data_IF_140033490477
#
_entry.id   IF_140033490477
#
_cell.length_a   1.000
_cell.length_b   1.000
_cell.length_c   1.000
_cell.angle_alpha   90.00
_cell.angle_beta   90.00
_cell.angle_gamma   90.00
#
_symmetry.space_group_name_H-M   'P 1'
#
loop_
_entity.id
_entity.type
_entity.pdbx_description
1 polymer ?
#
# COMPACT_ATOMS: atom_id res chain seq x y z
N UNK A 1 42.35 25.22 24.17
CA UNK A 1 42.64 25.07 25.38
C UNK A 1 40.89 25.12 26.60
N UNK A 2 40.29 24.11 26.85
CA UNK A 2 39.21 24.01 27.38
C UNK A 2 39.04 22.76 27.45
N UNK A 3 39.02 22.60 28.82
CA UNK A 3 39.08 20.73 30.01
C UNK A 3 37.41 20.63 29.88
N UNK A 4 37.00 19.77 29.81
CA UNK A 4 35.98 19.00 30.18
C UNK A 4 35.99 18.09 31.46
N UNK A 5 35.65 18.26 32.90
CA UNK A 5 36.07 17.44 33.98
C UNK A 5 34.73 15.76 33.42
N UNK A 6 35.73 14.78 34.07
CA UNK A 6 34.89 13.99 34.45
C UNK A 6 34.01 13.29 35.65
N UNK A 7 32.85 13.54 36.03
CA UNK A 7 31.84 13.32 37.11
C UNK A 7 31.79 11.89 37.04
N UNK A 8 31.66 11.49 38.20
CA UNK A 8 31.27 10.11 38.68
C UNK A 8 29.77 9.97 38.87
N UNK A 9 28.92 9.28 38.68
CA UNK A 9 27.72 8.94 38.84
C UNK A 9 27.58 7.59 39.84
N UNK A 10 27.26 7.80 41.12
CA UNK A 10 26.66 6.65 42.10
C UNK A 10 25.58 5.77 41.90
N UNK A 11 26.09 4.81 42.10
CA UNK A 11 25.18 3.83 41.81
C UNK A 11 23.83 3.79 42.80
N UNK A 12 22.33 3.65 42.63
CA UNK A 12 21.48 3.54 43.07
C UNK A 12 20.31 2.49 42.87
N UNK A 13 20.44 0.70 43.41
CA UNK A 13 19.97 0.11 43.06
C UNK A 13 18.79 -0.33 44.05
N UNK A 14 17.80 0.34 43.65
CA UNK A 14 16.20 0.05 44.08
C UNK A 14 15.32 -0.98 43.79
N UNK A 15 14.99 -2.19 44.50
CA UNK A 15 15.00 -3.28 44.37
C UNK A 15 12.97 -2.82 45.24
N UNK A 16 12.49 -3.05 43.87
CA UNK A 16 10.63 -3.07 43.75
C UNK A 16 10.34 -4.60 44.18
N UNK A 17 9.89 -4.23 45.18
CA UNK A 17 8.86 -5.61 45.60
C UNK A 17 7.96 -6.83 44.72
N UNK A 18 7.95 -8.16 45.07
CA UNK A 18 7.55 -9.37 44.48
C UNK A 18 6.16 -8.68 44.79
N UNK A 19 4.88 -8.36 44.11
CA UNK A 19 3.46 -8.20 44.01
C UNK A 19 3.24 -9.27 42.70
N UNK A 20 2.39 -10.57 43.24
CA UNK A 20 2.01 -11.62 42.59
C UNK A 20 1.15 -10.91 41.46
N UNK A 21 1.07 -10.18 40.75
CA UNK A 21 0.04 -10.01 39.43
C UNK A 21 0.11 -11.11 38.51
N UNK A 22 -0.13 -11.76 37.88
CA UNK A 22 -0.31 -13.11 37.29
C UNK A 22 0.52 -12.03 35.65
N UNK A 23 1.65 -12.57 35.51
CA UNK A 23 1.40 -11.54 33.94
C UNK A 23 0.32 -11.97 32.47
N UNK A 24 0.44 -10.60 32.10
CA UNK A 24 -0.43 -10.83 31.02
C UNK A 24 0.07 -11.74 30.13
N UNK A 25 -0.88 -12.79 29.83
CA UNK A 25 -0.97 -13.82 29.36
C UNK A 25 -1.23 -13.44 27.59
N UNK A 26 0.06 -13.38 27.04
CA UNK A 26 0.43 -13.45 25.85
C UNK A 26 -0.14 -14.45 24.88
N UNK A 27 -1.27 -14.71 24.90
CA UNK A 27 -2.11 -15.51 24.08
C UNK A 27 -1.11 -15.47 21.95
N UNK A 28 -0.05 -16.33 22.12
CA UNK A 28 0.36 -16.26 20.91
C UNK A 28 -0.67 -17.55 20.27
N UNK A 29 -1.67 -16.85 19.06
CA UNK A 29 -2.24 -17.88 18.13
C UNK A 29 -1.52 -18.73 17.39
N UNK A 30 -0.55 -18.28 17.67
CA UNK A 30 0.28 -19.53 16.90
C UNK A 30 -0.36 -21.08 17.18
N UNK A 31 -0.42 -21.90 16.07
CA UNK A 31 -0.86 -23.33 16.25
C UNK A 31 0.11 -24.37 17.20
N UNK A 32 -0.50 -25.05 18.04
CA UNK A 32 0.28 -26.24 18.87
C UNK A 32 0.48 -26.31 20.24
N UNK A 33 0.20 -25.50 21.11
CA UNK A 33 0.31 -25.73 22.91
C UNK A 33 -0.62 -26.45 22.57
N UNK A 34 -0.29 -27.85 22.81
CA UNK A 34 -0.85 -29.08 23.19
C UNK A 34 -1.41 -28.89 24.77
N UNK A 35 -1.35 -28.09 25.55
CA UNK A 35 -1.90 -27.96 26.95
C UNK A 35 -3.56 -28.32 27.32
N UNK A 36 -3.51 -29.49 27.45
CA UNK A 36 -4.73 -30.84 27.66
C UNK A 36 -5.69 -30.51 28.43
N UNK A 37 -5.52 -29.45 29.16
CA UNK A 37 -6.32 -29.66 30.45
C UNK A 37 -7.13 -28.25 30.60
N UNK A 38 -6.75 -27.01 29.71
CA UNK A 38 -7.96 -26.32 29.31
C UNK A 38 -9.01 -26.42 28.15
N UNK A 39 -10.19 -26.54 28.59
CA UNK A 39 -11.21 -26.50 27.57
C UNK A 39 -11.24 -25.21 26.05
N UNK A 40 -10.43 -26.00 25.28
CA UNK A 40 -10.22 -25.58 24.01
C UNK A 40 -11.22 -23.97 23.72
N UNK A 41 -11.54 -23.09 24.22
CA UNK A 41 -11.67 -21.89 23.97
C UNK A 41 -11.82 -21.71 22.77
N UNK A 42 -12.70 -22.20 21.49
CA UNK A 42 -12.51 -22.42 20.43
C UNK A 42 -12.34 -20.41 19.91
N UNK A 43 -10.95 -20.13 19.74
CA UNK A 43 -10.20 -19.01 19.25
C UNK A 43 -11.23 -17.65 18.73
N UNK A 44 -11.74 -16.78 19.52
CA UNK A 44 -12.85 -16.24 18.65
C UNK A 44 -12.32 -15.21 17.40
N UNK A 45 -13.18 -15.71 16.65
CA UNK A 45 -12.81 -15.63 14.81
C UNK A 45 -13.51 -13.99 14.27
N UNK A 46 -13.10 -12.73 14.35
CA UNK A 46 -13.94 -11.68 13.77
C UNK A 46 -14.26 -11.80 12.14
N UNK A 47 -13.73 -12.75 11.71
CA UNK A 47 -14.52 -12.71 10.22
C UNK A 47 -16.05 -13.45 9.98
N UNK A 48 -15.85 -14.81 10.62
CA UNK A 48 -16.89 -15.40 10.88
C UNK A 48 -17.62 -15.80 11.72
N UNK A 49 -17.46 -14.96 13.31
CA UNK A 49 -18.33 -14.59 14.39
C UNK A 49 -18.78 -15.46 15.41
N UNK A 50 -17.48 -16.83 15.52
CA UNK A 50 -17.13 -17.52 15.60
C UNK A 50 -16.67 -17.20 16.94
N UNK A 51 -17.02 -18.53 18.62
CA UNK A 51 -16.32 -18.52 19.64
C UNK A 51 -16.70 -17.67 20.78
N UNK A 52 -17.91 -16.64 20.30
CA UNK A 52 -18.25 -16.10 21.48
C UNK A 52 -19.87 -16.33 21.94
N UNK A 53 -20.53 -16.14 22.98
CA UNK A 53 -21.58 -16.36 23.99
C UNK A 53 -22.68 -15.44 23.17
N UNK A 54 -23.93 -16.16 23.09
CA UNK A 54 -24.94 -15.23 22.81
C UNK A 54 -25.09 -14.24 22.74
N UNK A 55 -25.35 -12.62 21.95
CA UNK A 55 -25.40 -11.54 22.09
C UNK A 55 -23.99 -10.99 22.29
N UNK A 56 -23.12 -11.53 22.63
CA UNK A 56 -21.33 -11.49 22.13
C UNK A 56 -21.21 -10.76 20.40
N UNK A 57 -20.02 -10.17 20.06
CA UNK A 57 -19.28 -10.43 19.12
C UNK A 57 -17.80 -10.47 18.99
N UNK A 58 -16.98 -10.59 17.89
CA UNK A 58 -15.63 -11.05 18.09
C UNK A 58 -15.04 -9.88 17.25
N UNK A 59 -14.64 -9.00 17.95
CA UNK A 59 -14.20 -7.61 17.27
C UNK A 59 -12.35 -7.21 18.19
N UNK A 60 -11.72 -6.43 17.79
CA UNK A 60 -10.64 -5.61 18.07
C UNK A 60 -11.07 -5.03 18.91
N UNK A 61 -10.58 -5.10 19.95
CA UNK A 61 -10.44 -4.44 21.36
C UNK A 61 -8.99 -3.73 22.11
N UNK A 62 -9.36 -2.20 22.31
CA UNK A 62 -8.07 -1.33 22.11
C UNK A 62 -7.60 -1.35 23.45
N UNK A 63 -6.81 -1.91 24.15
CA UNK A 63 -6.29 -1.82 25.40
C UNK A 63 -5.42 -0.87 26.10
N UNK A 64 -4.54 -0.81 25.71
CA UNK A 64 -4.09 0.50 25.00
C UNK A 64 -3.65 1.77 23.97
N UNK A 65 -3.53 2.69 24.03
CA UNK A 65 -3.23 3.65 22.81
C UNK A 65 -1.62 4.25 22.91
N UNK A 66 -1.47 4.54 24.36
CA UNK A 66 -0.12 5.00 24.39
C UNK A 66 0.62 4.53 25.75
N UNK A 67 2.45 4.51 25.29
CA UNK A 67 3.11 5.06 24.54
C UNK A 67 2.71 4.35 22.93
N UNK A 68 2.16 3.16 22.70
CA UNK A 68 1.85 2.70 21.59
C UNK A 68 0.78 1.84 21.98
N UNK A 69 -0.12 1.64 20.65
CA UNK A 69 -1.69 0.87 20.49
C UNK A 69 -1.30 -0.17 20.69
N UNK A 70 -2.22 -0.89 21.77
CA UNK A 70 -2.04 -2.59 21.42
C UNK A 70 -3.62 -2.77 21.54
N UNK A 71 -3.62 -3.80 20.73
CA UNK A 71 -5.08 -4.72 20.97
C UNK A 71 -5.09 -5.69 20.99
N UNK A 72 -6.65 -6.86 21.14
CA UNK A 72 -6.30 -7.62 21.27
C UNK A 72 -7.60 -8.15 20.73
N UNK A 73 -8.13 -9.29 20.49
CA UNK A 73 -9.41 -10.08 19.83
C UNK A 73 -10.30 -10.61 20.98
N UNK A 74 -11.23 -9.95 21.18
CA UNK A 74 -11.59 -10.35 22.08
C UNK A 74 -13.50 -10.78 21.93
N UNK A 75 -14.11 -11.38 22.49
CA UNK A 75 -15.72 -11.39 22.93
C UNK A 75 -16.22 -10.45 23.47
N UNK A 76 -16.67 -9.43 22.99
CA UNK A 76 -17.00 -8.15 23.46
C UNK A 76 -18.89 -8.06 22.86
N UNK A 77 -20.13 -7.34 23.95
CA UNK A 77 -21.31 -7.29 23.39
C UNK A 77 -21.45 -6.92 22.45
N UNK A 78 -22.49 -7.30 21.94
CA UNK A 78 -22.72 -7.24 20.17
C UNK A 78 -23.34 -5.55 19.70
N UNK A 79 -22.88 -5.02 18.95
CA UNK A 79 -23.28 -3.52 18.98
C UNK A 79 -24.63 -3.02 18.32
N UNK A 80 -24.79 -2.23 18.12
CA UNK A 80 -26.06 -1.81 17.59
C UNK A 80 -26.00 -1.01 16.28
N UNK A 81 -24.80 -0.62 16.04
CA UNK A 81 -25.16 0.03 14.58
C UNK A 81 -24.37 -0.76 13.45
N UNK A 82 -25.44 -0.67 12.30
CA UNK A 82 -25.54 -1.75 11.25
C UNK A 82 -24.17 -1.19 10.46
N UNK A 83 -23.76 -1.95 9.77
CA UNK A 83 -22.99 -2.14 8.09
C UNK A 83 -23.42 -0.52 7.80
N UNK A 84 -21.67 0.40 7.41
CA UNK A 84 -22.64 1.43 6.90
C UNK A 84 -22.76 2.74 7.56
N UNK A 85 -23.21 2.03 8.88
CA UNK A 85 -23.84 3.31 9.69
C UNK A 85 -22.50 4.30 10.45
N UNK A 86 -23.01 5.35 11.29
CA UNK A 86 -21.93 6.09 11.62
C UNK A 86 -21.48 5.25 13.45
N UNK A 87 -20.47 5.07 13.56
CA UNK A 87 -19.57 4.29 14.79
C UNK A 87 -19.23 5.02 15.68
N UNK A 88 -18.67 4.87 16.92
CA UNK A 88 -18.00 5.36 17.69
C UNK A 88 -17.35 4.04 18.50
N UNK A 89 -15.34 4.34 18.36
CA UNK A 89 -14.73 3.59 19.34
C UNK A 89 -14.84 4.28 20.47
N UNK A 90 -14.53 2.93 21.61
CA UNK A 90 -15.01 3.26 23.29
C UNK A 90 -13.67 3.44 23.39
N UNK A 91 -13.13 3.82 25.11
CA UNK A 91 -11.58 4.48 25.40
C UNK A 91 -11.37 3.43 25.97
N UNK A 92 -9.98 3.24 25.35
CA UNK A 92 -8.78 1.94 25.70
C UNK A 92 -9.07 1.43 27.04
N UNK A 93 -9.02 0.13 26.75
CA UNK A 93 -9.14 -0.28 28.28
C UNK A 93 -10.28 -1.83 27.97
N UNK A 94 -11.30 -1.91 29.53
CA UNK A 94 -12.44 -2.43 29.30
C UNK A 94 -13.68 -2.28 28.10
N UNK A 95 -13.66 -1.27 27.71
CA UNK A 95 -14.72 -0.46 26.52
C UNK A 95 -13.69 -0.61 25.54
N UNK A 96 -12.92 -0.49 25.24
CA UNK A 96 -12.09 -0.11 24.02
C UNK A 96 -12.67 -0.49 22.41
N UNK A 97 -14.18 -1.33 22.77
CA UNK A 97 -14.20 -1.55 21.19
C UNK A 97 -15.30 -0.60 20.85
N UNK A 98 -15.81 -0.55 19.67
CA UNK A 98 -16.80 -0.17 18.85
C UNK A 98 -18.14 -0.83 18.46
N UNK A 99 -18.64 -0.23 18.38
CA UNK A 99 -20.23 -0.20 18.51
C UNK A 99 -20.95 -0.52 17.42
N UNK A 100 -20.00 -1.05 16.12
CA UNK A 100 -21.13 -1.82 15.36
C UNK A 100 -21.57 -3.29 15.79
N UNK A 101 -22.23 -3.96 14.50
CA UNK A 101 -22.92 -5.03 15.05
C UNK A 101 -21.93 -5.83 15.03
N UNK A 102 -21.64 -7.15 15.01
CA UNK A 102 -21.10 -8.40 14.22
C UNK A 102 -20.95 -8.39 13.29
N UNK A 103 -19.27 -9.01 12.65
CA UNK A 103 -18.94 -9.20 11.96
C UNK A 103 -18.46 -7.72 11.30
N UNK A 104 -19.00 -6.42 12.13
CA UNK A 104 -18.29 -5.06 11.70
C UNK A 104 -17.22 -4.75 12.75
N UNK A 105 -16.62 -3.57 12.26
CA UNK A 105 -15.32 -2.72 12.78
C UNK A 105 -15.32 -1.14 11.91
N UNK A 106 -15.01 -0.60 13.12
CA UNK A 106 -15.52 1.07 12.93
C UNK A 106 -14.13 1.54 12.59
N UNK A 107 -13.96 2.02 11.15
CA UNK A 107 -12.85 2.57 10.85
C UNK A 107 -13.79 3.83 9.96
N UNK A 108 -12.82 4.98 10.92
CA UNK A 108 -13.18 6.31 9.66
C UNK A 108 -14.63 6.76 10.38
N UNK A 109 -15.00 6.55 11.16
CA UNK A 109 -16.39 6.68 12.17
C UNK A 109 -17.48 5.97 10.98
N UNK A 110 -16.91 5.12 10.56
CA UNK A 110 -18.15 3.95 9.37
C UNK A 110 -18.14 2.55 9.99
N UNK A 111 -19.19 1.79 10.29
CA UNK A 111 -18.72 0.45 10.72
C UNK A 111 -18.78 0.11 9.10
N UNK A 112 -17.20 -0.95 9.23
CA UNK A 112 -17.26 -1.67 8.01
C UNK A 112 -16.99 -2.73 8.22
N UNK A 113 -17.81 -3.92 7.13
CA UNK A 113 -17.41 -5.46 7.99
C UNK A 113 -15.80 -5.95 7.54
N UNK A 114 -15.65 -6.58 8.55
CA UNK A 114 -14.55 -7.03 8.91
C UNK A 114 -14.12 -8.16 7.97
N UNK A 115 -12.72 -8.81 7.45
CA UNK A 115 -12.39 -9.40 6.54
C UNK A 115 -10.74 -9.81 6.58
N UNK A 116 -10.93 -11.22 5.96
CA UNK A 116 -9.52 -11.70 6.04
C UNK A 116 -8.40 -11.35 5.41
N UNK A 117 -7.23 -10.46 5.09
CA UNK A 117 -6.33 -9.63 3.87
C UNK A 117 -5.63 -11.32 3.41
N UNK A 118 -5.94 -12.66 3.70
CA UNK A 118 -5.16 -13.35 3.68
C UNK A 118 -5.89 -14.20 2.28
N UNK A 119 -7.02 -13.91 2.65
CA UNK A 119 -8.43 -14.46 1.60
C UNK A 119 -8.88 -13.91 0.38
N UNK A 120 -8.99 -14.18 -0.90
CA UNK A 120 -8.83 -13.35 -2.28
C UNK A 120 -10.88 -13.37 -2.23
N UNK A 121 -11.31 -12.37 -2.94
CA UNK A 121 -12.53 -12.16 -3.06
C UNK A 121 -13.65 -12.34 -2.13
N UNK A 122 -14.62 -13.06 -2.24
CA UNK A 122 -15.53 -13.46 -1.47
C UNK A 122 -15.47 -14.08 -0.38
N UNK A 123 -14.24 -15.02 -0.39
CA UNK A 123 -13.68 -15.93 0.61
C UNK A 123 -13.22 -14.94 2.25
N UNK A 124 -12.80 -13.54 1.86
CA UNK A 124 -12.31 -12.38 2.34
C UNK A 124 -13.34 -11.87 3.42
N UNK A 125 -14.57 -12.31 3.68
CA UNK A 125 -15.81 -11.56 4.15
C UNK A 125 -16.45 -10.40 3.10
N UNK A 126 -15.48 -10.00 2.38
CA UNK A 126 -16.19 -8.57 1.25
C UNK A 126 -16.65 -9.10 0.27
N UNK A 127 -17.52 -8.70 0.12
CA UNK A 127 -18.77 -8.50 -1.48
C UNK A 127 -17.35 -8.41 -2.47
N UNK A 128 -18.24 -8.56 -3.74
CA UNK A 128 -17.18 -8.34 -5.02
C UNK A 128 -17.48 -6.73 -5.34
N UNK A 129 -17.81 -6.23 -4.76
CA UNK A 129 -17.79 -4.77 -4.92
C UNK A 129 -16.48 -4.18 -3.89
N UNK A 130 -16.05 -4.65 -2.84
CA UNK A 130 -15.38 -4.48 -1.90
C UNK A 130 -14.07 -5.14 -1.70
N UNK A 131 -12.96 -4.49 -1.26
CA UNK A 131 -11.65 -5.39 -1.15
C UNK A 131 -11.56 -5.04 0.74
N UNK A 132 -10.09 -5.94 0.93
CA UNK A 132 -10.07 -6.07 2.16
C UNK A 132 -9.01 -5.05 2.17
N UNK A 133 -8.49 -4.43 3.28
CA UNK A 133 -7.69 -3.21 3.31
C UNK A 133 -6.81 -3.40 5.13
N UNK A 134 -5.81 -3.48 5.08
CA UNK A 134 -5.25 -3.59 6.21
C UNK A 134 -4.71 -2.09 7.24
N UNK A 135 -5.51 -2.14 8.17
CA UNK A 135 -5.53 -0.97 8.62
C UNK A 135 -4.17 -0.47 10.08
N UNK A 136 -3.77 0.87 10.13
CA UNK A 136 -2.42 0.62 11.16
C UNK A 136 -3.42 0.63 12.65
N UNK A 137 -2.26 0.15 13.50
CA UNK A 137 -3.02 -0.50 14.87
C UNK A 137 -4.55 -0.93 14.61
N UNK A 138 -5.18 -1.71 13.82
CA UNK A 138 -6.18 -2.42 13.96
C UNK A 138 -5.90 -3.92 13.79
N UNK A 139 -6.30 -5.19 14.36
CA UNK A 139 -5.77 -6.11 14.74
C UNK A 139 -4.77 -6.35 14.62
N UNK A 140 -4.05 -5.83 15.74
CA UNK A 140 -2.27 -6.11 15.54
C UNK A 140 -1.90 -7.00 16.56
N UNK A 141 -1.53 -8.01 16.52
CA UNK A 141 -1.16 -8.97 17.82
C UNK A 141 0.49 -9.63 16.92
N UNK A 142 1.24 -9.19 18.26
CA UNK A 142 2.60 -9.37 17.82
C UNK A 142 3.29 -8.67 16.84
N UNK A 143 2.46 -7.15 16.48
CA UNK A 143 3.10 -6.68 15.24
C UNK A 143 2.49 -7.33 13.41
N UNK A 144 2.06 -8.08 13.37
CA UNK A 144 1.00 -8.68 12.52
C UNK A 144 -0.20 -8.13 12.40
N UNK A 145 -0.92 -7.48 11.22
CA UNK A 145 -2.03 -7.51 11.16
C UNK A 145 -2.88 -8.48 10.52
N UNK A 146 -3.82 -9.42 11.60
CA UNK A 146 -4.48 -10.53 10.98
C UNK A 146 -5.43 -10.01 10.54
N UNK A 147 -6.80 -9.47 10.27
CA UNK A 147 -7.38 -9.06 9.82
C UNK A 147 -7.71 -7.09 9.01
N UNK A 148 -8.81 -7.51 8.50
CA UNK A 148 -9.18 -5.43 7.99
C UNK A 148 -10.16 -5.47 7.78
N UNK A 149 -10.57 -4.10 7.05
CA UNK A 149 -11.64 -3.88 6.75
C UNK A 149 -12.24 -4.08 5.42
N UNK A 150 -13.76 -3.96 4.48
CA UNK A 150 -13.41 -4.39 3.52
C UNK A 150 -14.15 -2.86 3.33
N UNK A 151 -13.35 -2.38 2.41
CA UNK A 151 -13.66 -0.79 2.08
C UNK A 151 -14.24 -1.11 0.29
N UNK A 152 -14.73 0.00 -0.38
CA UNK A 152 -15.03 0.29 -1.62
C UNK A 152 -14.49 0.01 -3.19
N UNK A 153 -14.25 -0.62 -4.02
CA UNK A 153 -13.39 -0.90 -4.92
C UNK A 153 -13.15 0.53 -5.57
N UNK A 154 -12.37 0.95 -6.20
CA UNK A 154 -12.19 2.31 -6.99
C UNK A 154 -11.46 1.84 -8.21
N UNK A 155 -11.38 2.97 -9.37
CA UNK A 155 -10.28 2.99 -10.30
C UNK A 155 -9.10 3.80 -9.74
N UNK A 156 -7.90 3.49 -9.99
CA UNK A 156 -6.59 4.27 -9.77
C UNK A 156 -6.81 5.48 -10.32
N UNK A 157 -7.14 5.53 -11.91
CA UNK A 157 -6.74 7.34 -12.26
C UNK A 157 -7.72 7.95 -12.27
N UNK A 158 -9.11 7.60 -12.49
CA UNK A 158 -9.94 8.52 -12.33
C UNK A 158 -10.53 8.62 -11.05
N UNK A 159 -10.13 7.62 -10.08
CA UNK A 159 -10.56 7.65 -8.30
C UNK A 159 -11.87 7.30 -8.52
N UNK A 160 -12.57 6.99 -9.50
CA UNK A 160 -14.12 7.18 -9.53
C UNK A 160 -14.45 5.74 -8.51
N UNK A 161 -15.50 5.61 -7.45
CA UNK A 161 -16.13 4.55 -6.78
C UNK A 161 -16.55 4.04 -7.93
N UNK A 162 -16.34 2.28 -7.73
CA UNK A 162 -16.60 1.54 -8.33
C UNK A 162 -17.93 0.08 -7.78
N UNK A 163 -18.26 0.41 -6.75
CA UNK A 163 -19.71 0.36 -5.84
C UNK A 163 -20.50 1.10 -5.87
N UNK A 164 -21.69 0.47 -5.79
CA UNK A 164 -23.16 0.92 -5.66
C UNK A 164 -23.59 1.11 -7.41
N UNK A 165 -24.70 1.99 -7.49
CA UNK A 165 -25.39 2.23 -8.66
C UNK A 165 -24.90 3.64 -9.07
N UNK A 166 -23.64 4.24 -8.61
CA UNK A 166 -23.15 5.67 -9.53
C UNK A 166 -21.57 6.09 -8.94
N UNK A 167 -21.10 6.04 -9.83
CA UNK A 167 -19.42 6.32 -9.94
C UNK A 167 -19.58 7.80 -9.30
N UNK A 168 -19.26 7.84 -7.79
CA UNK A 168 -19.02 9.11 -7.49
C UNK A 168 -17.24 9.20 -7.44
N UNK A 169 -17.36 10.50 -7.94
CA UNK A 169 -15.90 11.53 -8.11
C UNK A 169 -15.47 11.12 -7.06
N UNK A 170 -13.88 11.22 -6.76
CA UNK A 170 -12.73 11.07 -5.57
C UNK A 170 -13.58 9.69 -4.48
N UNK A 171 -13.84 9.10 -5.03
CA UNK A 171 -14.46 7.64 -3.60
C UNK A 171 -15.60 8.53 -3.04
N UNK A 172 -16.73 9.10 -3.59
CA UNK A 172 -17.53 9.80 -2.80
C UNK A 172 -17.37 10.74 -1.94
N UNK A 173 -15.99 11.60 -1.94
CA UNK A 173 -15.55 12.58 -1.08
C UNK A 173 -16.72 13.32 -0.87
N UNK A 174 -16.97 13.93 0.19
CA UNK A 174 -17.61 15.78 0.60
C UNK A 174 -17.16 16.56 -0.51
N UNK A 175 -16.43 16.77 -0.99
CA UNK A 175 -15.63 17.79 -2.07
C UNK A 175 -14.54 16.85 -2.50
N UNK A 176 -14.78 16.18 -3.93
CA UNK A 176 -13.99 15.82 -4.61
C UNK A 176 -12.97 16.59 -5.56
N UNK A 177 -12.84 17.96 -5.21
CA UNK A 177 -11.93 18.98 -5.72
C UNK A 177 -10.65 19.19 -4.44
N UNK A 178 -10.97 19.00 -3.63
CA UNK A 178 -9.69 19.25 -2.18
C UNK A 178 -9.93 18.23 -1.13
N UNK A 179 -9.18 17.54 -1.22
CA UNK A 179 -8.88 16.47 -0.33
C UNK A 179 -8.58 16.44 1.03
N UNK A 180 -8.06 18.00 1.37
CA UNK A 180 -7.76 18.76 2.66
C UNK A 180 -9.02 18.74 3.44
N UNK A 181 -10.22 18.31 3.21
CA UNK A 181 -11.62 19.01 3.43
C UNK A 181 -11.75 17.42 4.49
N UNK A 182 -12.15 17.03 6.28
CA UNK A 182 -12.43 16.19 6.84
C UNK A 182 -13.76 15.35 5.97
N UNK A 183 -13.41 14.04 6.33
CA UNK A 183 -13.86 13.20 5.58
C UNK A 183 -13.90 12.75 3.62
N UNK A 184 -12.81 13.54 3.39
CA UNK A 184 -12.30 12.97 1.74
C UNK A 184 -11.77 11.49 1.87
N UNK A 185 -12.10 11.06 1.00
CA UNK A 185 -11.73 9.51 0.32
C UNK A 185 -10.98 9.55 -1.06
N UNK A 186 -9.71 8.68 -1.08
CA UNK A 186 -9.22 8.90 -2.00
C UNK A 186 -9.08 7.46 -2.57
N UNK A 187 -8.58 7.02 -3.68
CA UNK A 187 -8.28 6.10 -4.26
C UNK A 187 -6.89 5.45 -4.41
N UNK A 188 -6.62 4.00 -3.52
CA UNK A 188 -5.59 3.98 -2.54
C UNK A 188 -5.37 2.08 -3.04
N UNK A 189 -4.03 1.62 -2.99
CA UNK A 189 -3.63 0.34 -3.87
C UNK A 189 -3.93 -0.21 -2.12
N UNK A 190 -5.02 -1.83 -1.99
CA UNK A 190 -4.64 -2.57 -0.80
C UNK A 190 -4.40 -3.86 -0.95
N UNK A 191 -4.10 -4.38 -2.05
CA UNK A 191 -3.59 -5.82 -2.34
C UNK A 191 -2.23 -5.94 -2.64
N UNK A 192 -1.61 -6.75 -2.22
CA UNK A 192 -0.50 -7.49 -2.89
C UNK A 192 -0.72 -9.01 -3.80
N UNK A 193 -0.51 -9.03 -4.94
CA UNK A 193 0.35 -7.62 -5.74
C UNK A 193 -0.44 -6.23 -6.50
N UNK A 194 -0.15 -5.44 -6.92
CA UNK A 194 -1.63 -4.30 -7.45
C UNK A 194 -2.63 -5.21 -8.21
N UNK A 195 -3.23 -5.78 -7.67
CA UNK A 195 -4.61 -6.03 -8.18
C UNK A 195 -5.87 -5.47 -7.57
N UNK A 196 -5.79 -4.95 -6.24
CA UNK A 196 -7.13 -4.19 -6.09
C UNK A 196 -6.82 -2.73 -5.31
N UNK A 197 -7.66 -1.49 -5.67
CA UNK A 197 -7.81 -0.60 -5.05
C UNK A 197 -9.32 -0.32 -4.41
N UNK A 198 -8.89 0.00 -3.58
CA UNK A 198 -10.24 0.89 -2.50
C UNK A 198 -9.71 2.11 -2.19
N UNK A 199 -11.46 2.80 -1.62
CA UNK A 199 -11.46 4.18 -1.43
C UNK A 199 -11.04 4.06 0.19
N UNK A 200 -10.16 4.49 0.91
CA UNK A 200 -9.72 5.17 2.35
C UNK A 200 -9.94 6.76 2.49
N UNK A 201 -9.28 6.62 3.69
CA UNK A 201 -9.55 8.24 4.26
C UNK A 201 -8.39 8.84 3.63
N UNK A 202 -8.27 10.07 3.36
CA UNK A 202 -7.24 11.26 2.99
C UNK A 202 -6.81 11.91 4.50
N UNK A 203 -5.11 11.32 5.02
CA UNK A 203 -5.12 12.11 6.02
C UNK A 203 -4.55 13.68 5.40
N UNK A 204 -4.86 14.26 6.54
CA UNK A 204 -5.09 15.88 6.26
C UNK A 204 -3.52 16.55 5.91
N UNK A 205 -2.53 15.71 6.71
CA UNK A 205 -1.44 15.66 6.66
C UNK A 205 -0.46 15.59 5.22
N UNK A 206 -1.59 14.96 4.45
CA UNK A 206 -0.98 14.09 2.95
C UNK A 206 -1.68 15.12 1.80
N UNK A 207 -2.85 15.44 2.37
CA UNK A 207 -3.75 16.23 1.43
C UNK A 207 -3.05 17.18 0.43
N UNK A 208 -2.89 16.92 -0.84
CA UNK A 208 -2.04 18.02 -1.90
C UNK A 208 -0.74 18.64 -1.49
N UNK A 209 0.22 17.61 -0.37
CA UNK A 209 1.14 17.69 -0.06
C UNK A 209 2.21 16.69 -0.32
N UNK A 210 2.16 15.37 -0.47
CA UNK A 210 2.92 13.62 -1.12
C UNK A 210 2.25 13.57 -2.05
N UNK A 211 3.09 14.79 -3.44
CA UNK A 211 2.86 14.41 -4.80
C UNK A 211 3.81 13.37 -5.20
N UNK A 212 4.42 13.73 -6.46
CA UNK A 212 5.62 13.08 -6.86
C UNK A 212 6.91 13.33 -6.33
N UNK A 213 7.52 12.29 -6.06
CA UNK A 213 9.10 12.34 -5.32
C UNK A 213 9.02 13.24 -4.37
N UNK A 214 7.96 13.29 -3.57
CA UNK A 214 7.81 13.57 -2.13
C UNK A 214 8.07 12.43 -1.04
N UNK A 215 8.33 12.20 -0.10
CA UNK A 215 8.71 10.88 0.51
C UNK A 215 7.21 11.51 1.53
N UNK A 216 6.53 9.77 1.43
CA UNK A 216 4.99 9.18 2.21
C UNK A 216 4.93 9.67 3.37
N UNK A 217 3.65 9.68 3.87
CA UNK A 217 3.58 9.44 5.44
C UNK A 217 4.06 8.43 5.70
N UNK A 218 4.84 7.78 6.79
CA UNK A 218 5.62 6.75 7.08
C UNK A 218 4.96 6.53 8.69
N UNK A 219 5.37 5.75 9.34
CA UNK A 219 5.18 4.96 11.27
C UNK A 219 5.95 5.75 11.61
N UNK A 220 6.98 5.69 11.52
CA UNK A 220 8.34 6.33 12.27
C UNK A 220 8.34 8.00 11.94
N UNK A 221 7.80 8.40 10.60
CA UNK A 221 8.14 10.00 10.17
C UNK A 221 9.18 10.13 9.79
N UNK A 222 10.04 9.42 9.08
CA UNK A 222 11.32 9.14 8.42
C UNK A 222 10.85 8.57 7.28
N UNK A 223 11.93 8.97 5.68
CA UNK A 223 12.13 8.38 5.03
C UNK A 223 12.19 6.79 4.71
N UNK A 224 12.59 6.24 5.69
CA UNK A 224 13.11 4.94 6.09
C UNK A 224 11.90 4.08 6.64
N UNK A 225 10.85 4.61 7.47
CA UNK A 225 9.57 4.23 7.92
C UNK A 225 8.98 3.04 6.82
N UNK A 226 8.30 2.71 7.02
CA UNK A 226 7.24 1.67 6.28
C UNK A 226 5.89 3.58 5.80
N UNK A 227 5.86 3.05 4.90
CA UNK A 227 5.07 3.77 4.11
C UNK A 227 3.38 3.27 4.75
N UNK A 228 2.73 3.99 4.81
CA UNK A 228 1.15 4.07 4.76
C UNK A 228 0.72 4.30 3.06
N UNK A 229 -0.26 3.44 3.02
CA UNK A 229 -0.72 3.68 1.94
C UNK A 229 -1.69 4.33 1.56
N UNK A 230 -1.85 5.19 1.72
CA UNK A 230 -2.57 6.47 1.70
C UNK A 230 -1.78 7.36 2.34
N UNK A 231 -0.58 7.26 2.32
CA UNK A 231 0.36 8.03 2.82
C UNK A 231 1.12 9.19 1.87
N UNK A 232 0.45 8.94 0.28
CA UNK A 232 0.47 9.47 -0.85
C UNK A 232 -1.41 10.65 -1.17
N UNK A 233 -0.77 11.80 -1.62
CA UNK A 233 -2.38 12.23 -2.00
C UNK A 233 -2.39 11.19 -2.74
N UNK A 234 -3.89 11.24 -3.24
CA UNK A 234 -4.75 10.50 -4.25
C UNK A 234 -4.24 10.59 -5.49
N UNK A 235 -4.33 9.24 -6.01
CA UNK A 235 -3.24 9.00 -7.58
C UNK A 235 -2.17 9.15 -7.28
N UNK A 236 -1.61 9.04 -6.27
CA UNK A 236 0.53 8.82 -6.35
C UNK A 236 -0.26 7.62 -5.41
N UNK A 237 1.08 6.86 -5.57
CA UNK A 237 1.44 5.57 -4.43
C UNK A 237 2.88 5.84 -3.99
N UNK A 238 3.31 5.58 -3.05
CA UNK A 238 4.21 5.23 -2.45
C UNK A 238 5.32 4.61 -3.51
N UNK A 239 6.07 4.17 -3.40
CA UNK A 239 7.30 3.50 -4.36
C UNK A 239 8.30 4.04 -4.06
N UNK A 240 8.95 2.18 -3.93
CA UNK A 240 10.45 2.23 -2.88
C UNK A 240 11.84 2.86 -3.84
N UNK A 241 12.29 3.30 -3.80
CA UNK A 241 13.33 3.66 -4.61
C UNK A 241 15.25 3.48 -3.71
N UNK A 242 15.66 2.51 -4.64
CA UNK A 242 16.90 1.91 -4.06
C UNK A 242 17.67 3.13 -4.81
N UNK A 243 18.36 3.35 -3.78
CA UNK A 243 19.70 4.22 -4.20
C UNK A 243 20.81 2.94 -3.66
N UNK A 244 22.53 2.94 -4.03
CA UNK A 244 23.09 2.14 -3.61
C UNK A 244 23.49 2.07 -2.13
N UNK A 245 23.02 3.10 -1.48
CA UNK A 245 23.28 3.41 -0.19
C UNK A 245 21.92 3.19 0.72
N UNK A 246 21.19 3.54 0.58
CA UNK A 246 19.55 3.49 1.14
C UNK A 246 18.71 3.40 0.00
N UNK A 247 17.36 2.98 1.02
CA UNK A 247 15.92 2.58 0.52
C UNK A 247 15.26 3.41 1.12
N UNK A 248 14.94 4.47 0.08
CA UNK A 248 14.01 5.31 0.49
C UNK A 248 12.03 4.61 -0.25
N UNK A 249 10.99 5.39 0.61
CA UNK A 249 9.98 5.51 -0.16
C UNK A 249 9.44 6.88 -0.66
N UNK A 250 9.15 6.91 -1.89
CA UNK A 250 8.96 8.43 -2.29
C UNK A 250 7.38 8.35 -3.13
N UNK A 251 6.60 8.71 -3.08
CA UNK A 251 5.39 8.79 -3.51
C UNK A 251 5.67 9.01 -5.42
N UNK A 252 4.84 8.75 -5.80
CA UNK A 252 5.22 8.52 -7.76
C UNK A 252 3.77 8.79 -7.95
N UNK A 253 3.19 9.31 -9.06
CA UNK A 253 2.17 9.47 -9.78
C UNK A 253 1.97 8.48 -10.81
N UNK A 254 0.73 8.20 -10.12
CA UNK A 254 -0.07 7.02 -11.20
C UNK A 254 -0.62 7.84 -12.65
N UNK A 255 -0.12 6.87 -14.09
CA UNK A 255 -0.59 7.24 -14.82
C UNK A 255 -1.10 6.19 -16.08
N UNK A 256 -1.53 7.12 -16.94
CA UNK A 256 -2.38 6.58 -18.23
C UNK A 256 -1.16 6.08 -18.86
N UNK A 257 -0.19 4.39 -19.27
CA UNK A 257 0.78 3.87 -20.06
C UNK A 257 0.29 4.29 -21.96
N UNK A 258 1.03 4.34 -22.52
CA UNK A 258 1.05 3.76 -23.69
C UNK A 258 2.04 3.61 -24.38
N UNK A 259 2.27 2.84 -25.99
CA UNK A 259 3.04 2.00 -25.77
C UNK A 259 4.42 3.39 -26.25
N UNK A 260 5.72 3.10 -25.71
CA UNK A 260 6.65 4.21 -25.97
C UNK A 260 7.72 3.90 -26.43
N UNK A 261 8.68 3.98 -28.06
CA UNK A 261 9.99 3.41 -28.06
C UNK A 261 10.45 4.39 -29.53
N UNK A 262 11.14 4.44 -29.78
CA UNK A 262 12.10 5.13 -30.61
C UNK A 262 11.35 5.52 -32.01
N UNK A 263 10.10 5.48 -32.29
CA UNK A 263 9.04 5.59 -33.44
C UNK A 263 8.54 7.11 -32.94
N UNK A 264 8.20 7.85 -34.06
CA UNK A 264 7.47 9.21 -33.98
C UNK A 264 5.97 9.21 -32.92
N UNK A 265 5.75 8.04 -33.25
CA UNK A 265 4.58 7.97 -32.23
C UNK A 265 4.64 7.11 -31.42
N UNK A 266 5.49 6.21 -30.66
CA UNK A 266 6.36 5.79 -29.25
C UNK A 266 6.73 7.32 -28.37
N UNK A 267 7.73 8.10 -29.13
CA UNK A 267 8.00 9.10 -28.52
C UNK A 267 6.71 10.00 -27.77
N UNK A 268 5.87 10.22 -29.07
CA UNK A 268 4.37 11.08 -28.53
C UNK A 268 3.76 10.58 -27.42
N UNK A 269 3.93 9.55 -26.92
CA UNK A 269 3.68 8.67 -25.90
C UNK A 269 4.46 8.81 -24.58
N UNK A 270 5.33 9.41 -24.54
CA UNK A 270 6.34 9.39 -23.70
C UNK A 270 6.31 9.68 -22.29
N UNK A 271 5.28 10.71 -22.41
CA UNK A 271 4.75 10.77 -21.20
C UNK A 271 3.09 10.50 -20.57
N UNK A 272 2.73 9.84 -21.36
CA UNK A 272 1.23 8.64 -21.36
C UNK A 272 0.51 9.45 -22.27
N UNK A 273 -0.74 8.56 -22.35
CA UNK A 273 -1.71 8.83 -23.12
C UNK A 273 -2.39 9.84 -22.70
N UNK A 274 -3.73 10.43 -23.56
CA UNK A 274 -4.88 11.20 -23.25
C UNK A 274 -6.00 10.69 -22.52
N UNK A 275 -5.89 9.46 -21.69
CA UNK A 275 -6.64 8.89 -21.09
C UNK A 275 -7.43 9.84 -19.71
N UNK A 276 -8.41 9.32 -19.58
CA UNK A 276 -9.13 10.47 -18.20
C UNK A 276 -8.51 9.86 -17.17
N UNK A 277 -7.80 10.47 -16.40
CA UNK A 277 -7.18 10.81 -15.27
C UNK A 277 -7.95 11.94 -14.31
N UNK A 278 -7.59 11.39 -13.13
CA UNK A 278 -8.44 12.65 -12.19
C UNK A 278 -6.83 13.59 -10.97
N UNK A 279 -6.82 14.51 -11.18
CA UNK A 279 -5.94 15.02 -10.47
C UNK A 279 -6.58 15.48 -9.16
N UNK A 280 -5.96 15.45 -7.78
CA UNK A 280 -6.07 15.30 -6.40
C UNK A 280 -6.88 17.13 -6.35
N UNK A 281 -6.84 17.93 -6.91
CA UNK A 281 -7.06 18.99 -6.55
C UNK A 281 -7.91 19.51 -7.71
N UNK A 282 -8.82 18.34 -8.85
CA UNK A 282 -9.94 18.90 -9.58
C UNK A 282 -11.32 18.16 -9.31
N UNK A 283 -12.38 18.87 -9.46
CA UNK A 283 -13.46 17.56 -8.56
C UNK A 283 -13.49 16.41 -9.94
N UNK A 284 -13.14 16.63 -11.12
CA UNK A 284 -13.59 14.89 -12.30
C UNK A 284 -12.37 14.65 -12.63
N UNK A 285 -12.37 13.58 -13.39
CA UNK A 285 -11.19 13.29 -14.45
C UNK A 285 -11.40 14.37 -15.13
N UNK A 286 -9.79 14.33 -16.19
CA UNK A 286 -10.04 14.70 -17.78
C UNK A 286 -9.10 14.15 -18.26
N UNK A 287 -9.05 14.51 -19.72
CA UNK A 287 -8.37 13.49 -20.91
C UNK A 287 -6.71 14.26 -20.83
N UNK A 288 -6.06 13.35 -20.62
CA UNK A 288 -4.09 14.29 -20.28
C UNK A 288 -3.92 14.45 -18.90
N UNK A 289 -5.13 14.50 -17.94
CA UNK A 289 -4.05 14.39 -16.43
C UNK A 289 -3.63 13.64 -16.33
N UNK A 290 -3.65 12.50 -16.53
CA UNK A 290 -2.88 11.45 -16.19
C UNK A 290 -1.25 11.26 -16.72
N UNK A 291 -0.54 12.23 -17.22
CA UNK A 291 0.67 12.35 -17.91
C UNK A 291 1.61 12.88 -16.87
N UNK A 292 2.79 12.05 -16.82
CA UNK A 292 3.88 12.21 -16.34
C UNK A 292 4.65 13.85 -16.64
N UNK A 293 4.18 15.02 -16.50
CA UNK A 293 4.76 16.43 -16.81
C UNK A 293 4.22 17.08 -15.07
N UNK A 294 5.03 18.06 -15.38
CA UNK A 294 4.56 19.11 -14.38
C UNK A 294 3.56 19.66 -13.66
N UNK A 295 2.97 19.71 -12.88
CA UNK A 295 1.53 20.20 -12.41
C UNK A 295 0.66 18.90 -12.18
N UNK A 296 0.68 18.14 -13.50
CA UNK A 296 -0.25 16.95 -13.35
C UNK A 296 0.45 15.56 -12.38
N UNK A 297 0.73 14.64 -13.07
CA UNK A 297 1.27 13.48 -12.13
C UNK A 297 2.94 12.83 -11.86
N UNK A 298 3.31 13.98 -13.06
CA UNK A 298 5.07 14.36 -12.82
C UNK A 298 5.30 15.08 -11.79
N UNK A 299 6.44 14.72 -11.68
CA UNK A 299 7.09 16.51 -10.69
C UNK A 299 7.90 16.90 -11.88
N UNK A 300 8.14 18.26 -11.65
CA UNK A 300 8.45 19.41 -12.28
C UNK A 300 10.38 18.86 -11.73
N UNK A 301 11.09 18.53 -11.29
CA UNK A 301 12.29 17.85 -11.35
C UNK A 301 13.13 17.92 -12.51
N UNK A 302 14.27 18.22 -12.42
CA UNK A 302 15.24 18.38 -13.89
C UNK A 302 15.10 17.07 -14.52
N UNK A 303 14.69 16.24 -14.56
CA UNK A 303 14.57 14.54 -15.38
C UNK A 303 13.52 14.64 -15.99
N UNK A 304 13.33 14.28 -17.17
CA UNK A 304 12.34 13.78 -17.80
C UNK A 304 11.72 12.79 -17.24
N UNK A 305 10.67 12.30 -17.39
CA UNK A 305 9.85 11.08 -16.71
C UNK A 305 9.03 10.24 -17.84
N UNK A 306 8.83 9.08 -18.14
CA UNK A 306 8.09 7.96 -18.51
C UNK A 306 6.81 7.55 -18.02
N UNK A 307 5.83 7.71 -18.56
CA UNK A 307 4.98 7.12 -18.11
C UNK A 307 4.86 5.55 -18.44
N UNK A 308 5.38 4.82 -17.78
CA UNK A 308 6.27 3.49 -18.14
C UNK A 308 4.92 2.36 -17.37
N UNK A 309 4.32 1.01 -18.11
CA UNK A 309 3.42 0.10 -17.94
C UNK A 309 3.94 -0.45 -16.05
N UNK A 310 2.89 -0.88 -15.33
CA UNK A 310 2.94 -0.89 -13.94
C UNK A 310 3.43 -2.62 -14.21
N UNK A 311 3.29 -3.64 -15.04
CA UNK A 311 3.88 -4.66 -14.86
C UNK A 311 5.47 -5.14 -14.83
N UNK A 312 6.28 -4.33 -14.79
CA UNK A 312 7.46 -5.06 -14.23
C UNK A 312 7.73 -4.93 -13.06
N UNK A 313 7.11 -3.69 -12.39
CA UNK A 313 6.80 -3.64 -10.89
C UNK A 313 5.91 -4.81 -10.50
N UNK A 314 5.64 -5.64 -11.21
CA UNK A 314 4.47 -6.54 -10.96
C UNK A 314 5.14 -8.06 -10.60
N UNK A 315 6.50 -8.28 -10.79
CA UNK A 315 7.07 -9.53 -11.24
C UNK A 315 7.33 -10.27 -9.86
N UNK A 316 7.36 -11.74 -10.51
CA UNK A 316 7.32 -12.61 -8.86
C UNK A 316 8.78 -12.79 -8.79
N UNK A 317 9.31 -14.41 -7.73
CA UNK A 317 10.94 -13.89 -7.75
C UNK A 317 11.55 -14.62 -8.88
N UNK A 318 10.67 -15.14 -9.49
CA UNK A 318 11.30 -15.64 -11.10
C UNK A 318 10.62 -14.95 -12.39
N UNK A 319 10.53 -13.34 -11.75
CA UNK A 319 10.34 -12.34 -12.69
C UNK A 319 9.28 -12.59 -13.81
N UNK A 320 8.25 -13.67 -13.23
CA UNK A 320 6.67 -13.56 -14.01
C UNK A 320 5.76 -12.46 -13.61
N UNK A 321 5.43 -11.67 -14.80
CA UNK A 321 4.41 -10.69 -14.10
C UNK A 321 2.70 -11.14 -13.56
N UNK A 322 2.70 -11.19 -12.30
CA UNK A 322 1.48 -11.46 -11.78
C UNK A 322 0.51 -11.52 -12.09
N UNK A 323 -1.20 -11.80 -12.22
CA UNK A 323 -2.12 -11.54 -12.96
C UNK A 323 -2.34 -10.28 -12.55
N UNK A 324 -2.96 -9.56 -12.70
CA UNK A 324 -3.20 -8.29 -12.69
C UNK A 324 -4.05 -7.35 -13.57
N UNK A 325 -5.18 -6.55 -13.88
CA UNK A 325 -5.68 -6.07 -14.68
C UNK A 325 -5.14 -5.08 -14.85
N UNK A 326 -4.28 -4.80 -13.91
CA UNK A 326 -3.51 -3.26 -14.41
C UNK A 326 -2.17 -3.22 -15.52
N UNK A 327 -1.99 -4.71 -15.43
CA UNK A 327 -0.59 -4.93 -15.88
C UNK A 327 -0.37 -4.12 -17.22
N UNK A 328 -0.98 -3.33 -18.04
CA UNK A 328 -1.53 -2.61 -19.31
C UNK A 328 -2.25 -1.69 -19.35
N UNK A 329 -2.86 -1.30 -18.01
CA UNK A 329 -3.63 0.18 -18.13
C UNK A 329 -3.68 0.95 -17.80
N UNK A 330 -2.48 0.02 -16.36
CA UNK A 330 -1.84 1.34 -15.32
C UNK A 330 -0.24 1.37 -15.77
N UNK A 331 0.24 2.69 -15.74
CA UNK A 331 1.45 3.23 -15.41
C UNK A 331 1.74 3.88 -14.20
N UNK A 332 3.04 3.97 -14.14
CA UNK A 332 4.19 4.94 -13.03
C UNK A 332 5.08 6.11 -14.11
N UNK A 333 5.07 7.25 -13.23
CA UNK A 333 6.07 8.28 -13.75
C UNK A 333 6.98 8.13 -13.02
N UNK A 334 7.79 7.19 -14.03
CA UNK A 334 9.04 6.89 -13.88
C UNK A 334 10.49 8.11 -14.47
N UNK A 335 11.08 8.31 -13.20
CA UNK A 335 12.34 9.37 -13.63
C UNK A 335 13.49 8.79 -13.91
N UNK A 336 13.33 8.41 -15.50
CA UNK A 336 14.74 7.78 -16.04
C UNK A 336 15.62 8.34 -15.95
N UNK A 337 17.31 7.81 -15.43
CA UNK A 337 18.18 9.22 -15.04
C UNK A 337 18.39 9.47 -13.34
N UNK A 338 17.35 8.54 -12.68
CA UNK A 338 17.44 8.56 -11.09
C UNK A 338 17.81 6.81 -11.14
N UNK A 339 17.64 5.84 -11.82
CA UNK A 339 17.47 4.52 -11.83
C UNK A 339 18.76 4.01 -12.20
N UNK A 340 19.45 2.72 -11.47
CA UNK A 340 19.65 1.89 -12.05
C UNK A 340 19.11 0.65 -12.83
N UNK A 341 19.39 -0.27 -13.36
CA UNK A 341 19.19 -1.79 -13.21
C UNK A 341 20.17 -2.60 -13.63
N UNK A 342 20.23 -3.70 -12.93
CA UNK A 342 20.85 -4.83 -12.98
C UNK A 342 21.62 -5.66 -13.80
N UNK A 343 22.28 -4.66 -15.06
CA UNK A 343 22.40 -5.46 -16.55
C UNK A 343 23.17 -6.73 -16.62
N UNK A 344 24.22 -6.82 -15.33
CA UNK A 344 24.81 -7.95 -15.13
C UNK A 344 24.07 -8.76 -14.66
N UNK A 345 22.86 -9.08 -13.90
CA UNK A 345 22.34 -9.79 -13.30
C UNK A 345 23.20 -10.53 -12.04
N UNK A 346 24.20 -9.75 -11.20
CA UNK A 346 24.54 -10.37 -10.23
C UNK A 346 24.12 -10.04 -8.64
N UNK A 347 22.81 -9.33 -8.67
CA UNK A 347 21.93 -9.15 -7.99
C UNK A 347 22.43 -7.84 -7.04
N UNK A 348 22.98 -6.85 -7.53
CA UNK A 348 23.86 -5.88 -7.17
C UNK A 348 23.80 -4.58 -7.75
N UNK A 349 23.25 -3.55 -7.32
CA UNK A 349 23.67 -2.26 -7.95
C UNK A 349 24.79 -1.38 -7.58
N UNK A 350 25.74 -1.40 -8.69
CA UNK A 350 27.13 -1.58 -7.65
C UNK A 350 27.58 0.17 -8.20
N UNK A 351 27.77 0.33 -9.68
CA UNK A 351 28.45 1.58 -9.61
C UNK A 351 27.53 1.81 -11.76
N UNK A 352 27.58 2.95 -11.81
CA UNK A 352 26.91 3.15 -13.31
C UNK A 352 27.46 2.37 -14.79
N UNK A 353 28.96 2.30 -14.62
CA UNK A 353 29.84 1.33 -15.25
C UNK A 353 28.90 -0.14 -15.39
N UNK A 354 28.93 -0.67 -14.25
CA UNK A 354 28.03 -2.03 -14.24
C UNK A 354 26.46 -2.16 -14.55
N UNK A 355 26.20 -1.00 -13.99
CA UNK A 355 24.67 -1.20 -13.68
C UNK A 355 24.12 0.34 -14.13
N UNK A 356 24.38 0.64 -15.65
CA UNK A 356 24.04 2.05 -16.06
C UNK A 356 22.45 1.57 -15.90
N UNK A 357 21.99 3.69 -15.66
CA UNK A 357 20.98 4.61 -15.61
C UNK A 357 20.16 3.30 -16.55
N UNK A 358 18.74 3.21 -15.91
CA UNK A 358 17.80 3.07 -16.83
C UNK A 358 17.86 3.97 -17.89
N UNK A 359 17.31 3.85 -19.37
CA UNK A 359 17.24 4.94 -20.46
C UNK A 359 16.15 5.20 -20.83
N UNK A 360 15.51 6.24 -21.26
CA UNK A 360 14.80 7.00 -21.45
C UNK A 360 14.12 6.14 -22.68
N UNK A 361 12.65 5.28 -22.54
CA UNK A 361 12.06 4.60 -23.49
C UNK A 361 11.85 5.08 -24.60
N UNK A 362 11.73 6.54 -24.73
CA UNK A 362 11.96 7.29 -26.24
C UNK A 362 13.13 7.05 -27.10
N UNK A 363 14.17 6.39 -26.61
CA UNK A 363 15.34 6.67 -27.30
C UNK A 363 15.18 5.26 -27.82
N UNK A 364 15.08 3.97 -26.93
CA UNK A 364 14.97 2.38 -27.25
C UNK A 364 13.93 1.81 -28.41
N UNK A 365 14.51 0.79 -29.22
CA UNK A 365 13.91 0.84 -30.63
C UNK A 365 12.44 -0.19 -30.05
N UNK A 366 11.61 -0.47 -30.84
CA UNK A 366 10.51 -1.15 -30.55
C UNK A 366 11.02 -2.52 -30.40
N UNK A 367 10.47 -3.72 -29.63
CA UNK A 367 10.77 -5.34 -29.94
C UNK A 367 10.26 -5.84 -31.25
N UNK A 368 11.01 -6.43 -31.85
CA UNK A 368 10.77 -6.95 -32.78
C UNK A 368 10.91 -8.59 -32.83
N UNK A 369 9.87 -9.46 -33.15
CA UNK A 369 10.20 -10.85 -33.53
C UNK A 369 11.30 -11.54 -34.09
N UNK A 370 12.49 -11.39 -33.14
CA UNK A 370 13.74 -11.90 -33.48
C UNK A 370 14.85 -11.34 -32.84
N UNK A 371 14.68 -10.61 -32.24
CA UNK A 371 15.32 -9.83 -31.41
C UNK A 371 15.12 -10.55 -30.14
N UNK A 372 16.81 -11.38 -30.05
CA UNK A 372 17.36 -12.18 -29.42
C UNK A 372 18.23 -11.70 -28.16
N UNK A 373 18.85 -10.27 -28.22
CA UNK A 373 19.65 -9.39 -27.54
C UNK A 373 18.26 -9.05 -26.30
N UNK A 374 18.90 -9.27 -25.42
CA UNK A 374 17.94 -9.02 -24.19
C UNK A 374 18.39 -7.14 -23.42
N UNK A 375 17.82 -6.37 -23.08
CA UNK A 375 18.13 -5.00 -22.73
C UNK A 375 18.67 -4.14 -23.84
N UNK A 376 18.35 -3.88 -24.85
CA UNK A 376 18.33 -3.67 -25.91
C UNK A 376 16.80 -2.88 -26.85
N UNK A 377 15.98 -3.11 -26.24
CA UNK A 377 14.57 -2.44 -26.43
C UNK A 377 14.12 -2.18 -25.68
N UNK A 378 12.72 -1.03 -25.98
CA UNK A 378 11.42 -0.63 -25.06
C UNK A 378 10.74 -1.82 -24.32
N UNK A 379 10.29 -2.72 -25.10
CA UNK A 379 9.62 -3.98 -24.25
C UNK A 379 9.84 -4.38 -22.79
N UNK A 380 11.33 -4.59 -22.86
CA UNK A 380 12.16 -5.13 -21.84
C UNK A 380 12.08 -3.91 -20.76
N UNK A 381 11.64 -3.03 -20.92
CA UNK A 381 12.14 -1.68 -20.25
C UNK A 381 10.78 -1.30 -19.19
N UNK A 382 9.65 -1.95 -19.66
CA UNK A 382 8.24 -1.41 -19.52
C UNK A 382 7.40 -0.52 -19.71
N UNK A 383 8.13 -0.50 -21.64
CA UNK A 383 7.63 0.55 -22.37
C UNK A 383 6.58 0.42 -23.46
N UNK A 384 6.29 -1.19 -23.24
CA UNK A 384 5.51 -1.59 -24.30
C UNK A 384 4.31 -2.63 -23.41
N UNK A 385 3.44 -2.96 -23.71
CA UNK A 385 2.54 -3.72 -23.69
C UNK A 385 3.30 -5.46 -23.33
N UNK A 386 2.63 -6.44 -22.26
CA UNK A 386 4.04 -7.37 -21.87
C UNK A 386 3.31 -8.26 -22.72
N UNK A 387 2.46 -8.35 -23.55
CA UNK A 387 2.30 -9.46 -24.72
C UNK A 387 3.57 -8.88 -25.83
N UNK A 388 4.06 -7.58 -26.03
CA UNK A 388 5.52 -7.34 -26.90
C UNK A 388 6.93 -7.50 -25.90
N UNK A 389 6.69 -8.02 -25.07
CA UNK A 389 7.90 -8.52 -24.16
C UNK A 389 8.35 -9.49 -24.29
N UNK A 390 9.77 -9.90 -24.26
CA UNK A 390 10.33 -11.47 -24.37
C UNK A 390 9.72 -12.26 -22.69
N UNK A 391 9.31 -11.59 -22.12
CA UNK A 391 8.78 -12.51 -21.13
C UNK A 391 7.41 -12.96 -21.31
N UNK A 392 6.50 -12.62 -22.23
CA UNK A 392 5.17 -13.35 -23.23
C UNK A 392 5.83 -14.86 -23.69
N UNK A 393 6.85 -14.66 -24.36
CA UNK A 393 7.67 -15.76 -24.94
C UNK A 393 8.71 -16.48 -23.98
N UNK A 394 8.95 -16.49 -23.23
CA UNK A 394 10.31 -17.28 -22.28
C UNK A 394 10.08 -17.47 -21.18
N UNK A 395 8.83 -17.08 -20.53
CA UNK A 395 8.72 -17.29 -19.63
C UNK A 395 9.64 -16.85 -18.23
N UNK A 396 10.50 -16.10 -18.35
CA UNK A 396 11.24 -15.48 -17.68
C UNK A 396 11.91 -14.18 -18.43
N UNK A 397 12.02 -12.94 -16.76
CA UNK A 397 12.91 -11.90 -17.30
C UNK A 397 14.03 -12.36 -17.72
N UNK A 398 14.61 -11.67 -18.50
CA UNK A 398 16.13 -11.81 -18.32
C UNK A 398 16.49 -10.14 -17.66
N UNK A 399 15.57 -8.93 -17.92
CA UNK A 399 16.19 -8.14 -17.09
C UNK A 399 15.30 -7.92 -15.93
N UNK A 400 15.94 -8.23 -14.59
CA UNK A 400 15.51 -7.94 -13.27
C UNK A 400 15.74 -6.23 -12.88
N UNK A 401 14.70 -5.31 -13.26
CA UNK A 401 15.03 -4.05 -13.20
C UNK A 401 14.92 -4.07 -11.45
N UNK A 402 14.51 -4.65 -10.31
CA UNK A 402 13.36 -5.07 -9.23
C UNK A 402 14.09 -5.83 -8.70
N UNK A 403 14.85 -6.32 -8.79
CA UNK A 403 15.52 -7.97 -7.89
C UNK A 403 16.06 -7.29 -6.50
N UNK A 404 16.14 -6.05 -6.44
CA UNK A 404 16.42 -5.12 -4.95
C UNK A 404 15.38 -4.14 -4.42
N UNK A 405 14.25 -3.25 -5.65
CA UNK A 405 13.31 -2.62 -6.05
C UNK A 405 12.58 -3.31 -5.15
N UNK A 406 12.34 -3.02 -3.42
CA UNK A 406 11.63 -4.16 -2.45
C UNK A 406 10.30 -3.10 -2.77
N UNK A 407 9.16 -4.29 -3.44
CA UNK A 407 7.63 -4.24 -3.78
C UNK A 407 7.24 -3.74 -2.18
N UNK A 408 6.04 -2.82 -2.35
CA UNK A 408 6.09 -2.53 -0.76
C UNK A 408 4.66 -3.98 -0.91
N UNK A 409 5.12 -4.51 0.37
CA UNK A 409 4.44 -5.42 0.93
C UNK A 409 4.95 -6.39 0.85
N UNK A 410 6.08 -7.42 0.52
CA UNK A 410 6.79 -8.60 0.30
C UNK A 410 7.54 -8.72 1.75
N UNK A 411 7.65 -8.31 2.51
CA UNK A 411 8.12 -8.56 3.55
C UNK A 411 7.60 -9.16 4.54
N UNK A 412 7.21 -10.21 5.08
CA UNK A 412 6.60 -11.03 6.68
C UNK A 412 6.75 -9.87 7.44
N UNK A 413 5.48 -9.51 7.91
CA UNK A 413 5.34 -8.13 8.31
C UNK A 413 5.56 -6.38 7.94
N UNK A 414 5.70 -6.38 6.99
CA UNK A 414 5.80 -5.48 6.00
C UNK A 414 4.31 -4.96 5.59
N UNK A 415 3.41 -4.96 6.43
CA UNK A 415 2.01 -5.06 5.92
C UNK A 415 1.61 -3.62 5.18
N UNK A 416 1.40 -3.41 4.00
CA UNK A 416 1.34 -2.07 3.27
C UNK A 416 -0.16 -1.91 4.07
N UNK A 417 -0.05 -0.62 4.91
CA UNK A 417 -1.01 -0.75 5.73
C UNK A 417 -1.95 1.13 5.54
N UNK A 418 -3.38 1.13 5.81
CA UNK A 418 -4.02 2.54 5.56
C UNK A 418 -3.59 2.80 6.93
N UNK A 419 -3.59 4.59 7.00
CA UNK A 419 -3.84 5.04 8.69
C UNK A 419 -5.11 5.18 8.64
N UNK A 420 -5.61 4.92 10.08
CA UNK A 420 -7.14 5.23 10.61
C UNK A 420 -7.24 6.58 10.89
N UNK A 421 -7.73 7.70 10.18
CA UNK A 421 -8.00 8.70 10.83
C UNK A 421 -9.55 9.23 10.16
#
# INVERSE_FOLDING_TARGET
>A
MKKLALGALFVGLVACGGGKKDPPILIDSGSGSNDVDAPDVAACNPVTQTGCNAGERCTDVTLQDTPQTVTSIQCVPDGTVDIGGACTQGMPGPNGFDNCKAGGICVNAECKTTCDPQMAGVASGCDAQHSCSRYNGLFTVGGMILYGACDPQCDPLTQKLLAGSGALEACGSPNAADPSVPGSKGCYRTGDPFETFSCAGVPSTVAGLKTDRVVPLTDDGTPQGNAFINGCTPGFVAFFFESSTVREARCTGMCAPGEIDNTAAGIANRTGTQALAKLFNKATSAAGDGKCVAGKKGSGAANSQNCRFIWPFLTDANGVPGPSTFNETLGMCFSFGQFQYDKNQDGMITDIATDPITPDCATLPRHTAGDTIIDNDAADFGCQLIANSQFASSGKPVISMIKNMIHIGNGPGEAVRHLIR
#
